data_IF_806965977084
#
_entry.id   IF_806965977084
#
_cell.length_a   1.000
_cell.length_b   1.000
_cell.length_c   1.000
_cell.angle_alpha   90.00
_cell.angle_beta   90.00
_cell.angle_gamma   90.00
#
_symmetry.space_group_name_H-M   'P 1'
#
loop_
_entity.id
_entity.type
_entity.pdbx_description
1 polymer ?
#
# COMPACT_ATOMS: atom_id res chain seq x y z
N UNK A 1 -14.08 -11.56 30.99
CA UNK A 1 -13.40 -11.71 29.39
C UNK A 1 -14.94 -11.02 28.42
N UNK A 2 -14.39 -9.81 27.88
CA UNK A 2 -15.91 -8.94 27.20
C UNK A 2 -15.86 -9.79 25.37
N UNK A 3 -16.49 -10.10 25.30
CA UNK A 3 -16.89 -10.70 23.56
C UNK A 3 -16.09 -9.81 22.45
N UNK A 4 -15.98 -9.99 21.73
CA UNK A 4 -15.29 -9.20 20.49
C UNK A 4 -16.66 -8.06 20.01
N UNK A 5 -18.07 -9.01 20.18
CA UNK A 5 -18.88 -8.06 19.49
C UNK A 5 -19.41 -7.15 20.69
N UNK A 6 -18.93 -7.06 22.09
CA UNK A 6 -19.72 -6.21 22.79
C UNK A 6 -18.52 -5.12 23.27
N UNK A 7 -17.30 -5.38 22.81
CA UNK A 7 -16.32 -4.47 22.78
C UNK A 7 -16.64 -3.40 21.81
N UNK A 8 -16.65 -3.90 20.54
CA UNK A 8 -16.88 -3.65 19.02
C UNK A 8 -18.09 -2.14 19.33
N UNK A 9 -18.90 -2.96 19.53
CA UNK A 9 -20.64 -1.87 20.22
C UNK A 9 -19.82 -0.85 21.24
N UNK A 10 -19.30 -1.07 22.29
CA UNK A 10 -18.55 -0.35 23.47
C UNK A 10 -18.27 1.04 23.02
N UNK A 11 -16.99 0.85 21.66
CA UNK A 11 -15.83 1.38 20.82
C UNK A 11 -16.63 2.06 19.76
N UNK A 12 -17.75 2.11 19.52
CA UNK A 12 -18.42 2.59 18.40
C UNK A 12 -18.19 2.02 16.64
N UNK A 13 -17.88 0.74 16.80
CA UNK A 13 -17.94 -0.28 15.63
C UNK A 13 -19.29 -1.01 14.99
N UNK A 14 -19.71 -1.33 14.21
CA UNK A 14 -20.62 -2.03 14.06
C UNK A 14 -20.36 -2.91 12.75
N UNK A 15 -21.15 -3.87 12.81
CA UNK A 15 -21.35 -4.68 11.40
C UNK A 15 -21.53 -3.85 10.11
N UNK A 16 -20.59 -4.45 9.21
CA UNK A 16 -20.52 -3.64 7.52
C UNK A 16 -21.13 -5.23 7.20
N UNK A 17 -22.13 -4.87 6.16
CA UNK A 17 -22.59 -6.33 5.18
C UNK A 17 -20.85 -6.13 4.00
N UNK A 18 -19.98 -7.41 3.86
CA UNK A 18 -19.05 -7.77 3.10
C UNK A 18 -19.42 -8.71 1.90
N UNK A 19 -18.99 -8.34 0.85
CA UNK A 19 -19.38 -9.55 -0.24
C UNK A 19 -18.63 -10.96 -0.25
N UNK A 20 -17.14 -10.79 0.38
CA UNK A 20 -16.83 -12.35 0.72
C UNK A 20 -16.35 -12.55 1.82
N UNK A 21 -16.83 -11.67 3.21
CA UNK A 21 -16.02 -11.86 4.41
C UNK A 21 -17.13 -11.76 5.54
N UNK A 22 -17.90 -12.94 6.68
CA UNK A 22 -18.25 -12.67 7.17
C UNK A 22 -17.37 -12.08 8.38
N UNK A 23 -18.59 -11.53 9.36
CA UNK A 23 -18.13 -10.76 10.58
C UNK A 23 -16.72 -9.97 10.40
N UNK A 24 -17.27 -8.61 9.23
CA UNK A 24 -16.40 -7.57 8.82
C UNK A 24 -17.50 -6.52 9.68
N UNK A 25 -16.66 -5.36 10.65
CA UNK A 25 -16.66 -4.49 11.68
C UNK A 25 -16.10 -3.33 10.96
N UNK A 26 -17.06 -2.07 11.09
CA UNK A 26 -16.29 -0.74 10.95
C UNK A 26 -16.94 0.45 11.86
N UNK A 27 -15.60 1.84 12.08
CA UNK A 27 -15.74 2.69 12.51
C UNK A 27 -15.43 3.69 11.60
N UNK A 28 -15.91 4.48 11.25
CA UNK A 28 -15.81 5.51 9.82
C UNK A 28 -15.13 4.72 9.08
N UNK A 29 -13.81 4.68 8.42
CA UNK A 29 -13.51 4.48 7.22
C UNK A 29 -12.95 3.15 7.73
N UNK A 30 -12.44 2.86 9.09
CA UNK A 30 -11.75 1.55 9.39
C UNK A 30 -12.50 0.89 8.99
N UNK A 31 -11.70 -0.81 8.84
CA UNK A 31 -12.69 -1.79 8.56
C UNK A 31 -11.43 -3.03 9.27
N UNK A 32 -12.54 -3.93 9.91
CA UNK A 32 -11.80 -5.31 10.59
C UNK A 32 -12.14 -6.45 10.43
N UNK A 33 -12.22 -7.47 9.64
CA UNK A 33 -11.86 -8.81 9.62
C UNK A 33 -11.30 -9.62 11.08
N UNK A 34 -12.47 -10.67 11.38
CA UNK A 34 -12.19 -11.24 12.79
C UNK A 34 -13.18 -12.39 12.15
N UNK A 35 -12.12 -13.61 12.33
CA UNK A 35 -12.29 -15.05 12.42
C UNK A 35 -12.41 -15.75 13.77
N UNK A 36 -13.74 -15.62 14.83
CA UNK A 36 -13.63 -15.99 15.94
C UNK A 36 -14.69 -17.44 15.97
N UNK A 37 -15.08 -17.68 17.43
CA UNK A 37 -15.96 -18.89 17.65
C UNK A 37 -17.22 -17.92 18.13
N UNK A 38 -18.07 -19.08 17.78
CA UNK A 38 -19.39 -18.47 17.68
C UNK A 38 -19.94 -17.52 19.20
N UNK A 39 -19.01 -17.87 20.56
CA UNK A 39 -19.36 -17.45 21.64
C UNK A 39 -18.73 -15.43 21.40
N UNK A 40 -17.88 -15.68 20.74
CA UNK A 40 -16.94 -14.11 20.43
C UNK A 40 -15.76 -14.05 21.24
N UNK A 41 -15.56 -15.21 21.96
CA UNK A 41 -14.12 -15.50 23.02
C UNK A 41 -13.07 -15.87 22.68
N UNK A 42 -12.72 -16.19 21.76
CA UNK A 42 -11.63 -16.41 21.11
C UNK A 42 -11.31 -16.16 19.32
N UNK A 43 -10.35 -15.89 19.22
CA UNK A 43 -9.77 -15.46 18.30
C UNK A 43 -9.29 -16.47 16.93
N UNK A 44 -9.23 -17.12 15.72
CA UNK A 44 -8.45 -17.11 15.42
C UNK A 44 -7.41 -16.90 14.13
N UNK A 45 -8.05 -15.76 13.59
CA UNK A 45 -7.21 -14.42 12.52
C UNK A 45 -8.50 -13.24 13.09
N UNK A 46 -7.45 -12.16 12.37
CA UNK A 46 -7.99 -11.27 12.30
C UNK A 46 -7.13 -10.20 11.83
N UNK A 47 -7.93 -9.32 10.82
CA UNK A 47 -6.89 -8.86 10.15
C UNK A 47 -7.31 -6.92 9.95
N UNK A 48 -6.84 -5.89 10.19
CA UNK A 48 -7.15 -4.69 10.68
C UNK A 48 -6.65 -3.59 9.31
N UNK A 49 -8.26 -3.16 8.71
CA UNK A 49 -7.36 -2.51 7.71
C UNK A 49 -8.21 -0.68 8.15
N UNK A 50 -7.50 0.36 8.83
CA UNK A 50 -7.79 1.64 9.20
C UNK A 50 -8.32 2.23 8.58
N UNK A 51 -8.31 1.70 6.67
CA UNK A 51 -8.52 2.74 5.70
C UNK A 51 -9.85 2.19 5.04
N UNK A 52 -10.21 1.23 5.23
CA UNK A 52 -10.91 0.30 4.34
C UNK A 52 -10.64 -0.25 4.00
N UNK A 53 -11.23 -1.19 3.22
CA UNK A 53 -11.10 -2.19 1.76
C UNK A 53 -11.62 -2.27 0.87
N UNK A 54 -11.84 -2.48 -0.35
CA UNK A 54 -12.80 -2.12 -1.26
C UNK A 54 -13.55 -3.82 -1.93
N UNK A 55 -12.51 -4.44 -2.00
CA UNK A 55 -12.53 -5.64 -3.08
C UNK A 55 -12.21 -7.28 -2.06
N UNK A 56 -12.07 -7.27 -1.19
CA UNK A 56 -11.34 -8.59 -0.35
C UNK A 56 -10.38 -9.07 -0.77
N UNK A 57 -9.36 -8.17 -1.71
CA UNK A 57 -8.30 -8.71 -2.56
C UNK A 57 -6.95 -8.38 -2.03
N UNK A 58 -5.72 -8.93 -2.40
CA UNK A 58 -4.60 -8.31 -2.46
C UNK A 58 -3.90 -7.34 -3.43
N UNK A 59 -5.12 -6.70 -3.73
CA UNK A 59 -4.43 -4.78 -4.10
C UNK A 59 -5.56 -3.70 -3.25
N UNK A 60 -5.73 -4.59 -2.04
CA UNK A 60 -6.65 -3.33 -1.00
C UNK A 60 -5.77 -2.42 -0.34
N UNK A 61 -5.61 -1.83 0.54
CA UNK A 61 -4.40 -1.37 1.05
C UNK A 61 -4.52 -2.54 2.35
N UNK A 62 -2.85 -2.89 2.26
CA UNK A 62 -2.52 -3.91 3.30
C UNK A 62 -3.00 -4.10 4.51
N UNK A 63 -3.71 -4.78 4.66
CA UNK A 63 -4.20 -4.40 6.40
C UNK A 63 -2.30 -4.33 7.36
N UNK A 64 -2.64 -3.12 8.09
CA UNK A 64 -1.81 -2.53 8.93
C UNK A 64 -1.15 -3.18 9.92
N UNK A 65 -1.88 -4.23 10.39
CA UNK A 65 -2.15 -4.95 11.45
C UNK A 65 -2.79 -6.71 10.93
N UNK A 66 -2.25 -7.48 11.65
CA UNK A 66 -2.48 -9.18 11.05
C UNK A 66 -2.30 -9.99 12.77
N UNK A 67 -3.37 -10.70 12.98
CA UNK A 67 -3.18 -11.77 13.50
C UNK A 67 -3.45 -12.95 13.32
N UNK A 68 -2.48 -14.24 12.85
CA UNK A 68 -2.50 -15.51 12.95
C UNK A 68 -2.12 -16.32 13.47
N UNK A 69 -1.92 -17.72 13.09
CA UNK A 69 -0.97 -18.68 13.60
C UNK A 69 -1.22 -19.23 14.89
N UNK A 70 0.34 -19.37 15.21
CA UNK A 70 0.61 -20.13 16.69
C UNK A 70 1.15 -19.75 17.47
N UNK A 71 0.82 -19.12 18.45
CA UNK A 71 1.41 -18.25 19.51
C UNK A 71 0.74 -16.78 19.96
N UNK A 72 0.90 -16.54 21.33
CA UNK A 72 0.02 -15.16 21.37
C UNK A 72 -1.43 -14.78 21.99
N UNK A 73 -1.90 -13.83 22.83
CA UNK A 73 -3.42 -13.77 22.78
C UNK A 73 -4.04 -13.25 21.57
N UNK A 74 -4.56 -13.46 20.96
CA UNK A 74 -5.07 -13.03 19.86
C UNK A 74 -6.34 -12.26 20.18
N UNK A 75 -6.73 -12.50 20.86
CA UNK A 75 -7.86 -11.95 21.84
C UNK A 75 -7.72 -10.43 22.46
N UNK A 76 -6.80 -10.91 22.82
CA UNK A 76 -6.19 -9.36 23.60
C UNK A 76 -5.69 -8.19 22.65
N UNK A 77 -5.07 -8.89 21.61
CA UNK A 77 -4.28 -8.14 20.28
C UNK A 77 -6.13 -7.07 19.99
N UNK A 78 -6.85 -8.25 18.99
CA UNK A 78 -8.32 -7.79 18.71
C UNK A 78 -8.47 -6.44 19.24
N UNK A 79 -8.96 -7.17 20.90
CA UNK A 79 -9.75 -6.18 22.28
C UNK A 79 -8.85 -4.82 21.88
N UNK A 80 -7.51 -4.73 21.90
CA UNK A 80 -6.71 -3.90 22.01
C UNK A 80 -7.10 -3.36 20.71
N UNK A 81 -6.89 -3.49 19.21
CA UNK A 81 -7.39 -2.90 18.22
C UNK A 81 -8.80 -1.99 18.38
N UNK A 82 -9.70 -2.52 18.82
CA UNK A 82 -11.03 -2.44 19.29
C UNK A 82 -11.16 -1.12 19.98
N UNK A 83 -10.63 -1.11 21.41
CA UNK A 83 -10.45 -0.10 22.54
C UNK A 83 -9.58 1.32 22.18
N UNK A 84 -7.82 0.58 21.18
CA UNK A 84 -7.36 1.87 20.87
C UNK A 84 -8.01 2.83 20.54
N UNK A 85 -7.48 4.28 20.08
CA UNK A 85 -7.09 5.03 19.07
C UNK A 85 -7.05 4.25 18.28
N UNK A 86 -7.19 5.06 16.64
CA UNK A 86 -6.69 4.51 15.37
C UNK A 86 -5.88 5.02 14.82
N UNK A 87 -4.99 4.43 15.79
CA UNK A 87 -3.36 4.74 16.05
C UNK A 87 -2.59 3.91 14.73
N UNK A 88 -2.94 4.69 13.41
CA UNK A 88 -2.68 3.86 12.67
C UNK A 88 -1.66 5.37 12.00
N UNK A 89 -0.72 5.06 11.88
CA UNK A 89 0.18 6.39 10.83
C UNK A 89 -1.48 7.12 9.46
N UNK A 90 -1.26 8.48 9.98
CA UNK A 90 -2.17 8.76 9.40
C UNK A 90 -1.61 8.71 7.87
N UNK A 91 -2.81 8.09 6.62
CA UNK A 91 -1.83 8.18 5.43
C UNK A 91 -1.58 9.07 4.91
N UNK A 92 -0.57 9.01 4.64
CA UNK A 92 0.29 10.45 4.32
C UNK A 92 -0.39 10.79 2.82
N UNK A 93 -0.58 12.18 2.62
CA UNK A 93 -1.33 12.73 1.72
C UNK A 93 -0.59 12.90 0.61
N UNK A 94 0.87 12.40 0.71
CA UNK A 94 1.59 11.87 -0.41
C UNK A 94 2.32 10.58 -0.64
N UNK A 95 2.38 9.81 -1.54
CA UNK A 95 3.21 9.12 -1.89
C UNK A 95 4.22 9.41 -2.50
N UNK A 96 5.73 8.37 -2.40
CA UNK A 96 6.35 8.55 -3.51
C UNK A 96 6.91 7.41 -3.91
N UNK A 97 6.58 7.83 -5.42
CA UNK A 97 6.81 5.95 -6.15
C UNK A 97 8.21 6.11 -6.68
N UNK A 98 8.37 4.95 -6.79
CA UNK A 98 9.50 4.58 -7.45
C UNK A 98 8.98 2.93 -8.60
N UNK A 99 10.22 3.13 -9.27
CA UNK A 99 10.18 2.23 -10.53
C UNK A 99 10.22 0.53 -10.23
N UNK A 100 9.32 -0.75 -10.40
CA UNK A 100 10.22 -1.39 -10.21
C UNK A 100 11.66 -1.75 -11.00
N UNK A 101 12.64 -2.74 -10.86
CA UNK A 101 14.02 -3.05 -11.62
C UNK A 101 13.57 -4.53 -12.53
N UNK A 102 13.95 -4.60 -13.90
CA UNK A 102 14.79 -5.60 -14.31
C UNK A 102 15.04 -6.86 -13.85
N UNK A 103 16.18 -6.70 -12.82
CA UNK A 103 16.69 -7.68 -12.54
C UNK A 103 16.40 -7.97 -10.87
N UNK A 104 16.10 -9.26 -10.77
CA UNK A 104 15.15 -9.91 -9.66
C UNK A 104 16.09 -10.90 -8.71
N UNK A 105 15.76 -11.03 -7.28
CA UNK A 105 16.33 -12.16 -7.10
C UNK A 105 15.31 -13.74 -7.61
N UNK A 106 16.07 -14.68 -7.70
CA UNK A 106 15.10 -16.08 -8.38
C UNK A 106 14.30 -16.89 -7.46
N UNK A 107 13.92 -16.03 -5.88
CA UNK A 107 13.49 -16.68 -5.42
C UNK A 107 12.23 -15.21 -4.90
N UNK A 108 11.28 -16.06 -3.69
CA UNK A 108 10.28 -14.67 -3.79
C UNK A 108 11.11 -14.29 -2.58
N UNK A 109 10.18 -12.97 -2.41
CA UNK A 109 11.38 -11.85 -1.84
C UNK A 109 10.14 -10.62 -1.12
N UNK A 110 10.35 -9.84 -0.49
CA UNK A 110 9.97 -8.65 0.06
C UNK A 110 10.36 -7.79 -1.00
N UNK A 111 9.08 -6.68 -1.85
CA UNK A 111 9.29 -6.32 -2.54
C UNK A 111 10.61 -4.58 -2.38
N UNK A 112 11.05 -4.76 -1.43
CA UNK A 112 12.26 -4.10 -0.99
C UNK A 112 13.58 -4.65 -1.48
N UNK A 113 13.58 -5.65 -1.51
CA UNK A 113 14.70 -6.53 -1.40
C UNK A 113 14.59 -7.26 -2.84
N UNK A 114 13.57 -7.59 -3.63
CA UNK A 114 13.71 -8.84 -4.49
C UNK A 114 14.22 -8.07 -5.93
N UNK A 115 14.44 -6.53 -6.12
CA UNK A 115 15.11 -6.22 -6.95
C UNK A 115 16.53 -6.01 -6.44
N UNK A 116 17.34 -6.85 -7.34
CA UNK A 116 18.59 -6.68 -7.52
C UNK A 116 19.48 -5.60 -8.33
N UNK A 117 19.14 -4.40 -8.15
CA UNK A 117 19.72 -3.30 -8.82
C UNK A 117 20.24 -2.39 -8.22
N UNK A 118 21.80 -1.95 -7.98
CA UNK A 118 22.22 -0.68 -7.58
C UNK A 118 21.41 0.11 -7.80
N UNK A 119 20.97 0.51 -9.07
CA UNK A 119 19.99 1.96 -9.30
C UNK A 119 18.74 2.03 -8.63
N UNK A 120 17.82 0.91 -8.28
CA UNK A 120 16.84 0.56 -7.26
C UNK A 120 17.25 0.84 -6.04
N UNK A 121 18.34 0.03 -5.84
CA UNK A 121 18.85 0.59 -3.87
C UNK A 121 19.03 1.57 -3.94
N UNK A 122 19.70 2.57 -4.74
CA UNK A 122 19.14 4.27 -4.91
C UNK A 122 18.57 4.73 -4.81
N UNK A 123 17.50 4.35 -5.76
CA UNK A 123 16.11 4.92 -5.94
C UNK A 123 15.66 5.06 -4.82
N UNK A 124 15.31 3.58 -4.21
CA UNK A 124 14.77 3.47 -3.30
C UNK A 124 14.94 4.41 -1.66
N UNK A 125 16.35 4.72 -1.78
CA UNK A 125 16.97 5.33 -0.12
C UNK A 125 16.34 6.45 -0.90
N UNK A 126 16.84 7.08 -1.82
CA UNK A 126 16.24 8.92 -1.99
C UNK A 126 14.92 8.90 -1.70
N UNK A 127 13.75 7.95 -2.60
CA UNK A 127 12.29 8.11 -2.04
C UNK A 127 12.59 7.96 -0.50
N UNK A 128 13.03 7.14 0.29
CA UNK A 128 12.57 6.95 1.99
C UNK A 128 13.15 8.21 2.53
N UNK A 129 13.93 8.47 2.16
CA UNK A 129 14.45 10.06 2.43
C UNK A 129 13.79 11.31 2.09
N UNK A 130 12.99 11.20 0.70
CA UNK A 130 11.91 12.03 0.39
C UNK A 130 11.06 12.07 1.59
N UNK A 131 10.21 10.59 1.69
CA UNK A 131 8.70 10.48 2.27
C UNK A 131 9.16 11.02 3.73
N UNK A 132 10.43 10.46 4.50
CA UNK A 132 10.47 11.62 5.82
C UNK A 132 10.14 13.04 5.73
N UNK A 133 10.83 13.94 4.66
CA UNK A 133 10.49 15.06 4.46
C UNK A 133 9.49 15.35 4.21
N UNK A 134 8.76 14.79 3.83
CA UNK A 134 7.23 15.15 2.93
C UNK A 134 6.46 14.93 4.08
N UNK A 135 6.28 13.99 4.70
CA UNK A 135 5.45 13.35 6.05
C UNK A 135 4.71 12.37 5.07
N UNK A 136 5.46 11.36 3.63
CA UNK A 136 4.97 10.63 2.98
C UNK A 136 5.24 9.13 3.20
N UNK A 137 4.68 8.07 2.21
CA UNK A 137 4.87 6.75 2.03
C UNK A 137 5.67 6.75 0.94
N UNK A 138 6.12 5.35 0.74
CA UNK A 138 7.14 5.03 -0.01
C UNK A 138 6.44 3.80 -0.95
N UNK A 139 6.08 3.51 -2.30
CA UNK A 139 5.54 2.22 -2.81
C UNK A 139 6.14 2.11 -4.25
N UNK A 140 6.35 1.05 -4.20
CA UNK A 140 7.12 0.64 -5.75
C UNK A 140 5.99 0.33 -6.68
N UNK A 141 6.05 1.00 -8.30
CA UNK A 141 5.26 0.57 -9.48
C UNK A 141 6.06 -0.27 -9.79
N UNK A 142 5.23 -1.56 -9.95
CA UNK A 142 5.71 -2.38 -10.36
C UNK A 142 4.85 -3.00 -11.70
N UNK A 143 5.59 -3.28 -12.65
CA UNK A 143 4.94 -3.48 -14.34
C UNK A 143 3.66 -4.72 -14.06
N UNK A 144 4.11 -5.67 -13.24
CA UNK A 144 3.00 -6.62 -13.31
C UNK A 144 1.91 -6.65 -12.03
N UNK A 145 2.43 -6.13 -10.68
CA UNK A 145 1.08 -5.87 -9.68
C UNK A 145 0.89 -4.22 -9.52
N UNK A 146 1.62 -3.54 -10.41
CA UNK A 146 1.13 -1.96 -9.82
C UNK A 146 1.56 -1.37 -8.80
N UNK A 147 0.55 -0.89 -7.90
CA UNK A 147 1.58 -0.57 -6.32
C UNK A 147 1.50 -1.57 -5.46
N UNK A 148 3.10 -1.68 -5.08
CA UNK A 148 3.51 -2.70 -3.98
C UNK A 148 3.68 -1.66 -2.40
N UNK A 149 3.46 -2.15 -1.46
CA UNK A 149 3.84 -2.39 -0.48
C UNK A 149 5.60 -2.82 -0.51
N UNK A 150 6.46 -1.91 -0.08
CA UNK A 150 7.75 -2.61 0.53
C UNK A 150 8.36 -3.67 0.75
N UNK A 151 7.23 -4.07 2.28
CA UNK A 151 6.80 -5.29 2.72
C UNK A 151 6.72 -6.55 1.92
N UNK A 152 5.37 -6.22 1.03
CA UNK A 152 4.29 -7.26 0.00
C UNK A 152 5.71 -8.76 -0.10
N UNK A 153 5.49 -9.33 0.06
CA UNK A 153 6.37 -10.58 -0.57
C UNK A 153 6.19 -11.34 -1.60
N UNK A 154 6.78 -10.65 -2.76
CA UNK A 154 6.43 -11.60 -4.26
C UNK A 154 6.95 -12.55 -4.92
N UNK A 155 6.57 -13.14 -6.10
CA UNK A 155 7.95 -13.86 -7.03
C UNK A 155 8.28 -13.49 -7.52
N UNK A 156 9.12 -13.38 -8.25
CA UNK A 156 10.13 -13.42 -9.45
C UNK A 156 9.04 -13.31 -11.06
N UNK A 157 9.38 -12.61 -11.80
CA UNK A 157 8.37 -12.35 -12.74
C UNK A 157 9.53 -11.44 -13.75
N UNK A 158 8.69 -11.67 -15.12
CA UNK A 158 9.64 -11.29 -16.06
C UNK A 158 8.15 -10.40 -16.96
N UNK A 159 8.32 -9.15 -16.64
CA UNK A 159 6.93 -8.65 -17.23
C UNK A 159 7.71 -6.99 -17.55
N UNK A 160 7.41 -6.16 -18.18
CA UNK A 160 8.24 -4.84 -18.58
C UNK A 160 7.05 -3.89 -18.33
N UNK A 161 7.24 -2.44 -18.46
CA UNK A 161 5.76 -1.75 -18.18
C UNK A 161 5.52 -1.27 -19.90
N UNK A 162 4.06 -1.72 -20.11
CA UNK A 162 3.64 -1.77 -21.80
C UNK A 162 3.78 -2.54 -22.26
N UNK A 163 4.31 -3.56 -21.56
CA UNK A 163 3.73 -5.38 -22.53
C UNK A 163 2.60 -5.82 -22.39
N UNK A 164 2.63 -7.17 -22.64
CA UNK A 164 1.80 -8.12 -22.63
C UNK A 164 1.97 -8.65 -21.11
N UNK A 165 0.70 -8.73 -20.21
CA UNK A 165 0.97 -8.88 -18.74
C UNK A 165 1.18 -8.13 -18.05
N UNK A 166 1.26 -6.95 -18.59
CA UNK A 166 1.59 -5.59 -17.79
C UNK A 166 0.31 -4.81 -17.09
N UNK A 167 0.30 -4.29 -15.94
CA UNK A 167 -1.08 -3.62 -15.66
C UNK A 167 -1.35 -2.34 -16.51
N UNK A 168 -3.08 -1.86 -16.82
CA UNK A 168 -3.22 -1.03 -17.31
C UNK A 168 -3.27 0.11 -16.25
N UNK A 169 -4.22 1.05 -16.83
CA UNK A 169 -4.32 2.90 -16.22
C UNK A 169 -5.34 2.26 -15.33
N UNK A 170 -6.39 1.64 -15.39
CA UNK A 170 -7.71 1.41 -14.95
C UNK A 170 -7.51 0.45 -13.69
N UNK A 171 -6.88 -0.62 -13.84
CA UNK A 171 -5.78 -1.28 -12.88
C UNK A 171 -5.13 -0.34 -11.68
N UNK A 172 -4.06 0.68 -12.14
CA UNK A 172 -3.23 1.54 -11.50
C UNK A 172 -3.74 2.29 -10.58
N UNK A 173 -5.23 2.89 -11.50
CA UNK A 173 -6.59 3.96 -10.69
C UNK A 173 -6.80 3.70 -9.50
N UNK A 174 -7.20 2.12 -9.85
CA UNK A 174 -8.64 1.33 -8.49
C UNK A 174 -7.35 1.65 -7.63
N UNK A 175 -6.18 1.04 -7.24
CA UNK A 175 -5.57 0.83 -6.61
C UNK A 175 -4.81 2.06 -6.06
N UNK A 176 -4.78 2.92 -7.02
CA UNK A 176 -4.05 4.75 -6.42
C UNK A 176 -5.26 5.50 -5.75
N UNK A 177 -6.84 4.77 -5.92
CA UNK A 177 -7.96 5.25 -5.59
C UNK A 177 -8.12 4.99 -3.75
N UNK A 178 -7.88 3.77 -3.53
CA UNK A 178 -7.72 3.22 -2.05
C UNK A 178 -6.38 3.81 -1.49
N UNK A 179 -6.12 4.55 -1.96
CA UNK A 179 -4.39 5.08 -1.09
C UNK A 179 -5.00 6.35 -0.07
N UNK A 180 -6.16 6.74 -0.59
CA UNK A 180 -6.63 8.19 -0.20
C UNK A 180 -5.48 9.51 -0.32
N UNK A 181 -4.63 9.27 -0.79
CA UNK A 181 -3.88 10.28 -1.29
C UNK A 181 -3.90 11.56 -1.98
N UNK A 182 -3.51 12.56 -2.16
CA UNK A 182 -3.70 13.98 -2.93
C UNK A 182 -2.11 14.36 -3.69
N UNK A 183 -1.43 13.41 -3.41
CA UNK A 183 -0.55 14.05 -4.04
C UNK A 183 0.47 12.62 -4.54
N UNK A 184 1.28 12.65 -5.86
CA UNK A 184 2.29 11.58 -6.23
C UNK A 184 3.54 11.96 -6.35
N UNK A 185 4.69 12.29 -5.63
CA UNK A 185 6.04 12.61 -6.35
C UNK A 185 6.35 11.20 -6.79
N UNK A 186 6.75 11.69 -8.20
CA UNK A 186 7.18 10.49 -8.79
C UNK A 186 8.74 10.35 -9.15
N UNK A 187 9.70 9.31 -9.08
CA UNK A 187 10.83 9.00 -9.55
C UNK A 187 10.67 7.82 -10.46
N UNK A 188 9.89 8.38 -11.56
CA UNK A 188 9.62 7.31 -12.41
C UNK A 188 9.95 7.44 -13.92
N UNK A 189 10.59 6.43 -14.36
CA UNK A 189 10.87 6.65 -15.85
C UNK A 189 9.60 7.19 -16.63
N UNK A 190 10.19 7.35 -18.26
CA UNK A 190 9.34 7.85 -19.06
C UNK A 190 7.98 7.16 -19.20
N UNK A 191 8.59 5.52 -19.03
CA UNK A 191 7.00 4.26 -19.05
C UNK A 191 6.39 3.84 -18.14
N UNK A 192 7.13 4.67 -17.33
CA UNK A 192 6.40 4.45 -15.81
C UNK A 192 5.67 6.11 -15.24
N UNK A 193 5.48 6.73 -15.34
CA UNK A 193 5.79 8.28 -15.84
C UNK A 193 4.31 8.21 -16.34
N UNK A 194 4.18 7.87 -17.64
CA UNK A 194 2.81 7.61 -18.68
C UNK A 194 2.19 6.46 -17.89
N UNK A 195 2.41 5.54 -17.73
CA UNK A 195 1.20 4.79 -16.59
C UNK A 195 0.64 5.43 -15.57
N UNK A 196 1.39 6.03 -15.17
CA UNK A 196 0.87 6.93 -13.50
C UNK A 196 0.03 7.85 -13.97
N UNK A 197 0.29 8.61 -15.52
CA UNK A 197 -0.43 9.79 -15.52
C UNK A 197 -2.02 9.43 -16.20
N UNK A 198 -1.82 7.99 -17.13
CA UNK A 198 -2.83 7.79 -17.19
C UNK A 198 -4.17 7.20 -16.20
N UNK A 199 -3.65 6.63 -15.19
CA UNK A 199 -4.28 6.45 -13.92
C UNK A 199 -4.54 7.66 -13.57
N UNK A 200 -4.04 9.11 -12.96
CA UNK A 200 -4.50 10.16 -12.28
C UNK A 200 -5.61 10.59 -13.05
N UNK A 201 -5.06 10.77 -14.54
CA UNK A 201 -6.19 11.20 -15.54
C UNK A 201 -7.83 10.31 -15.14
N UNK A 202 -7.81 9.24 -15.24
CA UNK A 202 -8.96 8.16 -15.18
C UNK A 202 -9.47 8.95 -13.62
N UNK A 203 -8.78 8.90 -12.33
CA UNK A 203 -9.58 9.27 -11.05
C UNK A 203 -9.98 11.11 -11.65
N UNK A 204 -9.08 11.42 -12.20
CA UNK A 204 -9.68 12.78 -12.42
C UNK A 204 -11.11 12.91 -13.13
N UNK A 205 -11.00 12.45 -13.83
CA UNK A 205 -12.84 12.18 -14.59
C UNK A 205 -13.54 11.52 -13.75
N UNK A 206 -13.34 10.67 -12.62
CA UNK A 206 -14.02 10.65 -11.24
C UNK A 206 -14.72 11.72 -10.50
N UNK A 207 -13.78 12.83 -10.54
CA UNK A 207 -13.80 13.27 -9.56
C UNK A 207 -12.89 13.81 -8.39
N UNK A 208 -11.87 12.68 -8.47
CA UNK A 208 -10.70 12.30 -7.22
C UNK A 208 -9.58 13.36 -8.13
N UNK A 209 -9.03 14.23 -7.85
CA UNK A 209 -8.07 14.98 -8.60
C UNK A 209 -6.95 14.18 -7.52
N UNK A 210 -5.52 14.24 -7.95
CA UNK A 210 -4.52 14.07 -7.50
C UNK A 210 -3.32 14.54 -8.28
N UNK A 211 -2.80 15.45 -7.52
CA UNK A 211 -1.49 15.97 -7.77
C UNK A 211 -0.21 14.74 -8.20
N UNK A 212 0.36 15.16 -9.58
CA UNK A 212 1.23 14.10 -9.98
C UNK A 212 2.45 15.49 -9.88
N UNK A 213 3.64 15.00 -8.82
CA UNK A 213 4.92 15.37 -9.28
C UNK A 213 5.94 14.63 -10.02
N UNK A 214 6.76 15.22 -11.08
CA UNK A 214 7.58 14.39 -11.74
C UNK A 214 8.68 15.06 -10.95
N UNK A 215 9.04 14.09 -10.11
CA UNK A 215 10.75 14.45 -9.46
C UNK A 215 12.28 14.23 -10.46
N UNK A 216 11.91 13.55 -11.95
CA UNK A 216 12.91 13.42 -12.64
C UNK A 216 12.70 14.41 -14.06
N UNK A 217 11.59 15.39 -13.98
CA UNK A 217 11.81 16.42 -14.65
C UNK A 217 12.75 17.19 -15.25
N UNK A 218 13.02 16.92 -16.42
CA UNK A 218 14.16 17.23 -17.00
C UNK A 218 15.33 16.50 -17.07
N UNK A 219 15.45 15.32 -16.63
CA UNK A 219 16.63 14.30 -16.48
C UNK A 219 16.45 13.07 -17.67
N UNK A 220 17.29 13.96 -18.80
CA UNK A 220 17.40 13.13 -19.98
C UNK A 220 18.09 11.59 -19.79
N UNK A 221 18.29 10.89 -18.88
CA UNK A 221 18.67 9.29 -18.49
C UNK A 221 18.90 8.96 -17.26
N UNK A 222 20.08 8.15 -17.06
CA UNK A 222 20.24 7.86 -15.89
C UNK A 222 20.87 8.02 -15.28
N UNK A 223 22.19 9.29 -15.92
CA UNK A 223 23.01 9.76 -15.27
C UNK A 223 22.29 10.87 -14.57
N UNK A 224 21.44 12.01 -15.10
CA UNK A 224 20.37 12.86 -14.71
C UNK A 224 19.76 12.27 -13.57
N UNK A 225 19.08 11.28 -13.28
CA UNK A 225 18.27 10.54 -12.65
C UNK A 225 19.36 10.23 -11.07
N UNK A 226 20.61 9.79 -11.01
CA UNK A 226 21.45 9.55 -10.64
C UNK A 226 21.33 10.55 -9.60
N UNK A 227 22.15 12.43 -10.57
CA UNK A 227 22.07 13.50 -9.70
C UNK A 227 21.05 13.68 -9.05
N UNK A 228 19.59 13.64 -9.57
CA UNK A 228 18.87 14.16 -8.49
C UNK A 228 18.35 13.06 -7.62
N UNK A 229 18.42 11.60 -7.65
CA UNK A 229 18.95 11.37 -6.47
C UNK A 229 19.46 11.51 -5.17
N UNK A 230 20.39 11.70 -5.41
CA UNK A 230 22.18 12.26 -4.98
C UNK A 230 21.77 13.61 -3.94
N UNK A 231 20.92 14.78 -4.51
CA UNK A 231 20.46 15.69 -4.26
C UNK A 231 19.47 15.41 -3.04
N UNK A 232 18.40 14.55 -3.44
CA UNK A 232 17.12 14.02 -2.26
C UNK A 232 18.01 13.50 -0.81
N UNK A 233 19.09 12.75 -1.31
CA UNK A 233 19.62 11.95 -0.27
C UNK A 233 20.56 13.21 0.82
N UNK A 234 20.80 14.13 0.13
CA UNK A 234 21.44 15.23 0.99
C UNK A 234 20.88 16.14 1.48
N UNK A 235 19.51 16.52 1.58
CA UNK A 235 18.24 17.06 1.89
C UNK A 235 18.04 17.06 3.25
#
# INVERSE_FOLDING_TARGET
>A
MIAVNDAARLHGWSPVAHKIHDNVLGRGDERLIIGYSGAGKTVQCALFYPLGFGTGYIDDPTPCETVGGSGGDKLATVLGWISGPADHDPLPATLVLVPCAARKLARSERARTIYDSDHFRLTLRAAEARARIVGGRVMILSAKYGLLNLNRVISPYDVAMGQAGAIDAAWLASQLAVQHVRTVEALLPSRYLAAMRSAVELLGLQGLGIELVDLYRGAAGIGYQRAVLSSLLAS
#
